data_IF_107591623186
#
_entry.id   IF_107591623186
#
_cell.length_a   1.000
_cell.length_b   1.000
_cell.length_c   1.000
_cell.angle_alpha   90.00
_cell.angle_beta   90.00
_cell.angle_gamma   90.00
#
_symmetry.space_group_name_H-M   'P 1'
#
loop_
_entity.id
_entity.type
_entity.pdbx_description
1 polymer ?
#
# COMPACT_ATOMS: atom_id res chain seq x y z
N UNK A 1 -31.11 6.72 2.52
CA UNK A 1 -31.02 5.89 1.58
C UNK A 1 -31.74 7.27 0.56
N UNK A 2 -30.67 7.17 -0.30
CA UNK A 2 -31.20 8.49 -2.18
C UNK A 2 -31.41 6.97 -3.04
N UNK A 3 -32.06 7.77 -3.86
CA UNK A 3 -32.55 6.67 -5.13
C UNK A 3 -30.87 7.39 -6.33
N UNK A 4 -30.32 8.08 -5.76
CA UNK A 4 -29.01 7.95 -6.92
C UNK A 4 -28.21 6.41 -6.62
N UNK A 5 -28.60 6.03 -7.97
CA UNK A 5 -27.40 4.21 -8.11
C UNK A 5 -25.82 5.15 -8.89
N UNK A 6 -24.62 4.33 -7.88
CA UNK A 6 -23.61 4.40 -8.36
C UNK A 6 -22.82 3.17 -8.63
N UNK A 7 -22.25 3.32 -9.75
CA UNK A 7 -21.56 1.98 -10.38
C UNK A 7 -19.91 1.85 -10.14
N UNK A 8 -18.99 1.33 -9.54
CA UNK A 8 -17.69 1.65 -9.30
C UNK A 8 -16.91 0.18 -9.18
N UNK A 9 -15.71 0.07 -9.26
CA UNK A 9 -15.13 -1.69 -9.26
C UNK A 9 -14.55 -1.46 -8.18
N UNK A 10 -15.31 -2.66 -7.15
CA UNK A 10 -14.98 -3.08 -5.72
C UNK A 10 -13.39 -3.07 -5.49
N UNK A 11 -12.94 -1.93 -4.52
CA UNK A 11 -11.37 -2.26 -4.50
C UNK A 11 -11.04 -3.34 -3.30
N UNK A 12 -11.96 -4.38 -2.50
CA UNK A 12 -11.78 -5.57 -1.77
C UNK A 12 -11.72 -6.45 -2.51
N UNK A 13 -12.84 -6.89 -3.65
CA UNK A 13 -12.98 -7.98 -4.67
C UNK A 13 -12.93 -7.69 -5.92
N UNK A 14 -12.37 -6.44 -6.28
CA UNK A 14 -12.19 -6.10 -7.40
C UNK A 14 -13.00 -6.67 -8.95
N UNK A 15 -14.14 -7.00 -8.44
CA UNK A 15 -15.50 -6.97 -9.28
C UNK A 15 -16.51 -5.81 -9.33
N UNK A 16 -16.98 -5.70 -10.41
CA UNK A 16 -17.80 -4.35 -10.75
C UNK A 16 -19.08 -4.32 -9.86
N UNK A 17 -19.35 -3.51 -9.38
CA UNK A 17 -20.13 -3.27 -8.37
C UNK A 17 -21.58 -1.95 -8.51
N UNK A 18 -22.52 -2.25 -8.09
CA UNK A 18 -23.39 -1.23 -7.71
C UNK A 18 -23.91 -0.38 -6.68
N UNK A 19 -24.17 0.44 -6.15
CA UNK A 19 -24.92 0.46 -4.81
C UNK A 19 -25.50 1.88 -4.80
N UNK A 20 -26.94 1.76 -3.96
CA UNK A 20 -27.64 2.83 -3.67
C UNK A 20 -26.39 3.59 -3.09
N UNK A 21 -26.78 5.41 -2.92
CA UNK A 21 -26.60 6.28 -1.84
C UNK A 21 -27.00 5.88 -0.63
N UNK A 22 -25.99 5.40 0.62
CA UNK A 22 -26.62 5.48 1.72
C UNK A 22 -26.67 6.78 2.24
N UNK A 23 -25.36 7.41 2.32
CA UNK A 23 -25.54 9.26 2.75
C UNK A 23 -24.76 9.89 1.83
N UNK A 24 -24.40 10.90 2.28
CA UNK A 24 -23.43 12.36 1.85
C UNK A 24 -23.23 13.20 2.71
N UNK A 25 -22.05 13.28 2.66
CA UNK A 25 -21.29 14.33 2.83
C UNK A 25 -20.91 15.20 2.17
N UNK A 26 -21.15 16.71 2.29
CA UNK A 26 -20.45 17.54 1.52
C UNK A 26 -19.65 18.33 2.28
N UNK A 27 -17.75 18.33 2.27
CA UNK A 27 -17.20 19.11 2.72
C UNK A 27 -17.11 20.72 2.14
N UNK A 28 -17.94 21.00 2.78
CA UNK A 28 -17.53 22.76 2.11
C UNK A 28 -16.92 23.65 3.09
N UNK A 29 -15.97 24.17 2.77
CA UNK A 29 -15.25 25.41 2.91
C UNK A 29 -15.82 26.38 1.99
N UNK A 30 -16.05 27.70 2.88
CA UNK A 30 -17.13 29.07 1.93
C UNK A 30 -15.94 29.50 0.99
N UNK A 31 -14.75 29.62 0.85
CA UNK A 31 -13.95 30.37 0.08
C UNK A 31 -12.84 29.40 -1.11
N UNK A 32 -13.30 27.98 -1.02
CA UNK A 32 -12.95 26.88 -1.59
C UNK A 32 -13.23 25.96 -2.75
N UNK A 33 -13.63 26.88 -4.11
CA UNK A 33 -13.60 25.47 -4.93
C UNK A 33 -12.66 24.53 -5.77
N UNK A 34 -12.91 23.19 -5.69
CA UNK A 34 -13.84 22.84 -5.86
C UNK A 34 -14.63 21.84 -4.31
N UNK A 35 -15.66 21.82 -4.26
CA UNK A 35 -16.43 21.46 -3.55
C UNK A 35 -16.22 20.05 -3.22
N UNK A 36 -16.29 19.10 -2.17
CA UNK A 36 -15.62 17.84 -1.65
C UNK A 36 -17.07 17.13 -1.40
N UNK A 37 -17.51 16.42 -2.36
CA UNK A 37 -18.63 15.06 -1.95
C UNK A 37 -18.25 13.78 -1.90
N UNK A 38 -18.53 13.11 -0.24
CA UNK A 38 -18.05 12.06 0.21
C UNK A 38 -19.66 11.36 -0.01
N UNK A 39 -19.83 9.91 -0.68
CA UNK A 39 -20.63 9.34 -0.80
C UNK A 39 -20.54 7.80 -0.05
N UNK A 40 -21.61 6.85 0.71
CA UNK A 40 -21.31 6.13 1.47
C UNK A 40 -21.72 5.30 0.52
N UNK A 41 -21.26 4.08 0.36
CA UNK A 41 -21.75 2.91 -0.63
C UNK A 41 -21.25 1.65 0.04
N UNK A 42 -21.98 0.66 -0.73
CA UNK A 42 -21.64 -0.81 -0.26
C UNK A 42 -21.49 -1.94 -1.31
N UNK A 43 -20.74 -2.37 -1.52
CA UNK A 43 -20.60 -3.44 -2.33
C UNK A 43 -21.76 -4.54 -2.54
N UNK A 44 -22.35 -4.63 -4.13
CA UNK A 44 -23.65 -5.74 -4.16
C UNK A 44 -23.23 -7.21 -4.14
N UNK A 45 -21.80 -7.63 -4.23
CA UNK A 45 -21.21 -8.57 -4.14
C UNK A 45 -21.61 -9.70 -3.03
N UNK A 46 -22.93 -10.61 -3.32
CA UNK A 46 -22.64 -11.18 -1.97
C UNK A 46 -21.50 -11.56 -0.69
N UNK A 47 -20.47 -12.06 -1.30
CA UNK A 47 -19.45 -12.55 -0.77
C UNK A 47 -18.52 -11.89 -0.36
N UNK A 48 -18.81 -10.24 -0.75
CA UNK A 48 -18.10 -9.00 -0.16
C UNK A 48 -18.53 -8.32 0.62
N UNK A 49 -20.05 -7.28 0.36
CA UNK A 49 -20.82 -6.57 1.05
C UNK A 49 -19.89 -5.18 1.83
N UNK A 50 -18.82 -5.03 1.05
CA UNK A 50 -17.57 -4.21 1.78
C UNK A 50 -18.39 -2.78 1.84
N UNK A 51 -18.01 -1.82 2.63
CA UNK A 51 -18.40 -0.54 3.02
C UNK A 51 -17.22 0.27 2.04
N UNK A 52 -17.76 1.34 1.55
CA UNK A 52 -17.54 1.69 0.22
C UNK A 52 -17.20 3.52 0.16
N UNK A 53 -16.44 4.38 0.28
CA UNK A 53 -16.18 5.79 0.51
C UNK A 53 -16.09 6.38 -0.81
N UNK A 54 -16.82 6.68 -1.59
CA UNK A 54 -16.72 7.20 -2.33
C UNK A 54 -15.94 9.02 -2.87
N UNK A 55 -15.28 9.65 -3.14
CA UNK A 55 -15.07 10.94 -3.45
C UNK A 55 -15.53 11.69 -4.56
N UNK A 56 -16.20 12.48 -4.65
CA UNK A 56 -16.52 13.62 -5.96
C UNK A 56 -15.92 15.32 -6.14
N UNK A 57 -15.94 15.78 -7.06
CA UNK A 57 -15.15 17.06 -6.84
C UNK A 57 -16.58 17.60 -7.81
N UNK A 58 -16.44 19.10 -6.92
CA UNK A 58 -17.69 19.87 -7.75
C UNK A 58 -16.63 21.07 -8.52
N UNK A 59 -16.59 20.77 -10.19
CA UNK A 59 -16.23 22.10 -10.63
C UNK A 59 -16.94 22.81 -11.38
N UNK A 60 -16.72 23.99 -11.27
CA UNK A 60 -17.63 24.58 -12.01
C UNK A 60 -16.87 24.87 -13.69
N UNK A 61 -17.55 24.78 -15.01
CA UNK A 61 -17.00 25.54 -16.03
C UNK A 61 -17.30 26.45 -16.79
N UNK A 62 -16.49 26.49 -17.47
CA UNK A 62 -16.36 28.46 -17.54
C UNK A 62 -18.02 29.39 -18.29
N UNK A 63 -18.61 27.96 -18.67
CA UNK A 63 -19.61 28.60 -19.43
C UNK A 63 -20.73 28.91 -18.39
N UNK A 64 -20.79 28.60 -16.89
CA UNK A 64 -21.93 28.51 -15.68
C UNK A 64 -22.43 26.81 -15.65
N UNK A 65 -21.64 26.19 -16.38
CA UNK A 65 -22.31 24.43 -16.45
C UNK A 65 -21.80 23.31 -15.36
N UNK A 66 -22.14 22.98 -13.83
CA UNK A 66 -21.45 22.47 -12.81
C UNK A 66 -21.34 21.13 -13.16
N UNK A 67 -20.20 20.80 -12.91
CA UNK A 67 -19.62 19.22 -13.06
C UNK A 67 -19.06 18.65 -11.90
N UNK A 68 -19.58 17.07 -12.03
CA UNK A 68 -18.55 16.29 -11.15
C UNK A 68 -17.38 15.95 -11.72
N UNK A 69 -16.02 15.46 -10.69
CA UNK A 69 -15.28 14.35 -11.69
C UNK A 69 -15.44 13.25 -11.52
N UNK A 70 -14.68 12.55 -11.82
CA UNK A 70 -14.58 10.87 -12.06
C UNK A 70 -14.42 10.26 -10.71
N UNK A 71 -15.80 9.78 -10.08
CA UNK A 71 -15.45 9.35 -8.71
C UNK A 71 -14.07 8.79 -8.64
N UNK A 72 -14.09 8.59 -7.15
CA UNK A 72 -12.19 8.14 -6.75
C UNK A 72 -12.86 7.58 -5.30
N UNK A 73 -12.08 5.93 -5.20
CA UNK A 73 -12.71 5.38 -4.00
C UNK A 73 -11.50 5.96 -2.81
N UNK A 74 -12.48 6.31 -2.14
CA UNK A 74 -11.82 7.30 -0.69
C UNK A 74 -11.59 5.92 0.48
N UNK A 75 -12.98 5.14 0.87
CA UNK A 75 -12.29 4.19 1.33
C UNK A 75 -13.07 2.68 0.70
N UNK A 76 -12.44 1.72 0.86
CA UNK A 76 -11.06 1.43 1.86
C UNK A 76 -9.87 2.18 1.03
N UNK A 77 -9.07 3.13 1.95
CA UNK A 77 -7.75 3.50 1.49
C UNK A 77 -6.87 2.68 1.60
N UNK A 78 -5.57 2.60 0.79
CA UNK A 78 -4.50 1.86 1.19
C UNK A 78 -4.27 2.32 2.40
N UNK A 79 -3.16 1.24 3.13
CA UNK A 79 -2.61 1.37 4.01
C UNK A 79 -1.25 2.36 3.93
N UNK A 80 -1.09 3.27 4.16
CA UNK A 80 -0.37 4.41 4.12
C UNK A 80 1.20 3.64 4.96
N UNK A 81 2.24 4.04 4.45
CA UNK A 81 3.92 3.15 5.37
C UNK A 81 3.87 4.42 6.17
N UNK A 82 4.16 4.33 7.31
CA UNK A 82 5.17 5.50 8.54
C UNK A 82 5.94 6.03 8.45
N UNK A 83 6.03 7.62 8.46
CA UNK A 83 6.66 8.38 8.17
C UNK A 83 8.37 8.48 9.27
N UNK A 84 8.24 7.30 9.56
CA UNK A 84 9.40 6.68 10.41
C UNK A 84 10.01 5.63 9.17
N UNK A 85 9.65 5.52 8.16
CA UNK A 85 10.28 4.93 7.27
C UNK A 85 10.97 5.76 5.73
N UNK A 86 12.29 5.97 5.66
CA UNK A 86 13.10 6.87 4.63
C UNK A 86 11.83 7.13 3.82
N UNK A 87 11.70 8.63 3.11
CA UNK A 87 10.84 9.18 2.10
C UNK A 87 11.12 8.11 0.72
N UNK A 88 12.42 8.06 0.42
CA UNK A 88 12.59 7.20 -0.98
C UNK A 88 12.00 5.58 -0.92
N UNK A 89 12.47 5.35 0.76
CA UNK A 89 12.04 3.91 0.38
C UNK A 89 10.45 3.81 0.29
N UNK A 90 9.69 4.78 1.46
CA UNK A 90 8.27 4.63 0.74
C UNK A 90 7.84 4.91 -0.75
N UNK A 91 8.45 5.49 -1.41
CA UNK A 91 8.48 6.35 -2.87
C UNK A 91 8.56 4.90 -4.32
N UNK A 92 9.66 4.54 -3.72
CA UNK A 92 9.44 2.92 -3.88
C UNK A 92 9.08 1.65 -3.79
N UNK A 93 8.57 1.68 -2.60
CA UNK A 93 7.14 0.81 -2.49
C UNK A 93 5.68 1.64 -3.02
N UNK A 94 5.49 2.47 -2.83
CA UNK A 94 4.22 2.92 -3.38
C UNK A 94 4.57 2.85 -5.09
N UNK A 95 5.75 3.15 -5.80
CA UNK A 95 5.81 2.64 -7.16
C UNK A 95 5.24 1.38 -7.21
N UNK A 96 5.34 0.27 -6.62
CA UNK A 96 4.71 -1.01 -6.64
C UNK A 96 3.80 -1.06 -6.44
N UNK A 97 3.02 -0.67 -5.63
CA UNK A 97 1.50 -0.30 -5.70
C UNK A 97 0.60 0.15 -6.40
N UNK A 98 1.32 0.98 -7.76
CA UNK A 98 0.86 1.72 -8.30
C UNK A 98 1.13 1.01 -9.72
N UNK A 99 2.01 -0.06 -10.01
CA UNK A 99 2.15 -1.44 -10.68
C UNK A 99 1.06 -2.04 -10.39
N UNK A 100 0.92 -2.22 -9.24
CA UNK A 100 -0.17 -4.17 -9.13
C UNK A 100 -1.29 -3.26 -9.43
N UNK A 101 -2.34 -2.00 -8.89
CA UNK A 101 -3.15 -1.74 -9.36
C UNK A 101 -3.73 -1.44 -10.41
N UNK A 102 -2.34 -1.13 -11.35
CA UNK A 102 -2.70 -1.37 -12.47
C UNK A 102 -2.84 -3.30 -13.29
N UNK A 103 -2.71 -4.31 -12.14
CA UNK A 103 -2.61 -5.32 -12.93
C UNK A 103 -1.35 -5.99 -13.36
N UNK A 104 0.05 -5.02 -13.24
CA UNK A 104 1.18 -5.42 -13.59
C UNK A 104 2.23 -6.04 -12.73
N UNK A 105 1.68 -7.29 -12.26
CA UNK A 105 2.54 -8.01 -11.81
C UNK A 105 4.02 -7.96 -11.39
N UNK A 106 3.91 -8.62 -12.67
CA UNK A 106 5.93 -8.76 -12.99
C UNK A 106 6.35 -7.50 -12.05
N UNK A 107 5.79 -6.42 -13.25
CA UNK A 107 6.54 -4.72 -12.49
C UNK A 107 6.62 -4.73 -11.44
N UNK A 108 4.97 -5.21 -10.24
CA UNK A 108 4.92 -4.81 -8.82
C UNK A 108 6.46 -5.91 -8.21
N UNK A 109 6.32 -7.17 -9.02
CA UNK A 109 8.03 -7.34 -8.11
C UNK A 109 8.99 -6.74 -8.24
N UNK A 110 9.17 -5.81 -9.73
CA UNK A 110 10.54 -5.67 -9.74
C UNK A 110 10.34 -4.64 -9.05
N UNK A 111 9.30 -3.69 -8.70
CA UNK A 111 9.37 -2.14 -7.15
C UNK A 111 9.56 -3.07 -6.13
N UNK A 112 8.79 -3.83 -5.94
CA UNK A 112 9.25 -4.82 -4.92
C UNK A 112 10.80 -4.97 -4.23
N UNK A 113 11.15 -5.66 -5.44
CA UNK A 113 12.83 -6.06 -4.98
C UNK A 113 13.75 -4.75 -5.42
N UNK A 114 13.67 -3.58 -6.07
CA UNK A 114 13.91 -2.33 -5.85
C UNK A 114 14.12 -1.72 -4.28
N UNK A 115 12.85 -1.50 -3.72
CA UNK A 115 12.34 -1.25 -2.41
C UNK A 115 13.07 -1.92 -1.07
N UNK A 116 13.43 -3.41 -1.45
CA UNK A 116 14.37 -4.24 -0.54
C UNK A 116 15.67 -4.16 -1.04
N UNK A 117 16.25 -3.72 -1.80
CA UNK A 117 17.08 -3.30 -2.29
C UNK A 117 17.93 -2.05 -1.38
N UNK A 118 17.01 -0.95 -1.35
CA UNK A 118 17.42 0.33 -1.28
C UNK A 118 17.18 0.08 0.37
N UNK A 119 16.17 -0.86 0.60
CA UNK A 119 15.86 -1.14 2.64
C UNK A 119 17.61 -1.82 3.35
N UNK A 120 18.13 -3.06 2.31
CA UNK A 120 18.76 -3.33 2.72
C UNK A 120 20.18 -2.55 2.68
N UNK A 121 20.12 -1.09 1.26
CA UNK A 121 21.64 -0.61 1.74
C UNK A 121 21.35 0.20 2.71
N UNK A 122 20.17 0.94 2.70
CA UNK A 122 20.25 2.03 4.01
C UNK A 122 20.70 1.27 5.19
N UNK A 123 19.70 -0.09 5.56
CA UNK A 123 20.44 -0.92 6.80
C UNK A 123 21.92 -1.16 6.90
N UNK A 124 23.05 -0.93 5.97
CA UNK A 124 24.31 -0.74 6.07
C UNK A 124 24.89 -2.28 5.36
N UNK A 125 24.08 -3.00 4.66
CA UNK A 125 23.80 -4.13 3.76
C UNK A 125 24.68 -3.73 2.53
N UNK A 126 26.09 -4.62 2.17
CA UNK A 126 27.05 -4.69 1.33
C UNK A 126 27.41 -5.11 0.35
N UNK A 127 26.36 -6.67 0.42
CA UNK A 127 26.10 -7.25 -1.07
C UNK A 127 25.54 -7.10 -2.37
N UNK A 128 26.17 -7.93 -3.13
CA UNK A 128 25.60 -7.68 -4.36
C UNK A 128 24.19 -8.21 -4.93
N UNK A 129 23.78 -9.03 -3.73
CA UNK A 129 22.83 -9.83 -4.31
C UNK A 129 21.79 -9.58 -3.31
N UNK A 130 20.60 -9.68 -3.20
CA UNK A 130 19.60 -9.18 -2.23
C UNK A 130 19.49 -10.15 -1.17
N UNK A 131 19.78 -11.58 -1.64
CA UNK A 131 19.30 -12.90 -1.08
C UNK A 131 20.41 -12.53 0.27
N UNK A 132 21.54 -12.28 -0.37
CA UNK A 132 22.98 -12.14 0.77
C UNK A 132 22.84 -11.30 1.58
N UNK A 133 22.20 -10.19 1.01
CA UNK A 133 22.12 -8.69 1.78
C UNK A 133 21.49 -9.01 3.00
N UNK A 134 20.14 -9.67 2.86
CA UNK A 134 18.98 -9.87 3.84
C UNK A 134 19.55 -11.16 4.72
N UNK A 135 20.47 -12.13 4.33
CA UNK A 135 20.82 -12.77 5.38
C UNK A 135 22.23 -11.77 5.97
N UNK A 136 22.73 -10.93 5.37
CA UNK A 136 23.98 -10.11 6.18
C UNK A 136 23.04 -9.69 7.50
N UNK A 137 21.56 -8.79 6.97
CA UNK A 137 20.66 -8.38 8.12
C UNK A 137 20.67 -9.35 9.13
N UNK A 138 20.42 -10.69 9.05
CA UNK A 138 19.98 -12.25 10.25
C UNK A 138 21.53 -12.31 10.29
N UNK A 139 22.20 -11.86 10.03
CA UNK A 139 23.28 -12.71 10.99
C UNK A 139 23.59 -11.57 11.60
N UNK A 140 23.68 -9.71 11.53
CA UNK A 140 23.50 -8.55 12.19
C UNK A 140 22.14 -9.12 13.53
N UNK A 141 21.41 -9.14 13.63
CA UNK A 141 20.20 -9.79 14.20
C UNK A 141 19.30 -8.46 13.97
N UNK A 142 19.22 -7.81 13.16
CA UNK A 142 18.32 -6.96 12.35
C UNK A 142 17.27 -7.27 11.54
N UNK A 143 17.20 -8.73 11.56
CA UNK A 143 15.52 -9.50 11.01
C UNK A 143 15.74 -10.88 11.78
N UNK A 144 14.95 -11.29 11.74
CA UNK A 144 14.82 -12.54 12.19
C UNK A 144 14.72 -13.93 11.01
N UNK A 145 14.84 -15.29 11.25
CA UNK A 145 14.65 -16.18 10.33
C UNK A 145 13.63 -16.64 9.67
N UNK A 146 12.77 -16.17 9.49
CA UNK A 146 11.12 -16.09 9.19
C UNK A 146 11.54 -15.32 7.86
N UNK A 147 11.81 -14.27 8.45
CA UNK A 147 11.97 -12.87 7.26
C UNK A 147 13.29 -13.06 6.42
N UNK A 148 14.21 -13.64 6.49
CA UNK A 148 15.41 -14.59 5.50
C UNK A 148 14.99 -15.75 4.72
N UNK A 149 14.32 -15.92 5.06
CA UNK A 149 13.48 -17.34 4.39
C UNK A 149 13.23 -17.00 3.15
N UNK A 150 11.89 -15.72 4.03
CA UNK A 150 11.04 -14.97 2.43
C UNK A 150 11.80 -14.36 1.72
N UNK A 151 13.10 -14.15 1.68
CA UNK A 151 13.97 -13.76 1.02
C UNK A 151 14.38 -14.18 -0.63
N UNK A 152 14.50 -15.61 -0.08
CA UNK A 152 15.00 -16.83 -1.14
C UNK A 152 13.63 -17.19 -1.82
N UNK A 153 12.37 -16.88 -0.99
CA UNK A 153 11.06 -17.11 -2.09
C UNK A 153 10.74 -15.80 -3.13
N UNK A 154 11.62 -14.41 -2.71
CA UNK A 154 11.59 -13.09 -3.41
C UNK A 154 12.40 -13.56 -4.94
N UNK A 155 13.93 -14.01 -4.44
CA UNK A 155 14.30 -14.39 -5.44
C UNK A 155 14.06 -15.46 -6.67
N UNK A 156 13.23 -16.27 -6.13
CA UNK A 156 12.13 -17.39 -7.26
C UNK A 156 11.49 -16.27 -8.01
N UNK A 157 10.41 -15.73 -6.97
CA UNK A 157 9.44 -14.84 -7.75
C UNK A 157 10.04 -13.26 -8.50
N UNK A 158 11.25 -12.81 -7.70
CA UNK A 158 11.52 -11.89 -8.79
C UNK A 158 11.80 -11.85 -10.02
N UNK A 159 13.07 -13.12 -10.16
CA UNK A 159 13.26 -13.73 -10.93
C UNK A 159 12.52 -13.53 -12.43
N UNK A 160 11.33 -14.22 -12.21
CA UNK A 160 10.07 -14.23 -13.10
C UNK A 160 10.00 -12.98 -13.53
N UNK A 161 9.41 -11.75 -12.33
CA UNK A 161 8.90 -10.81 -13.09
C UNK A 161 10.30 -10.02 -13.60
N UNK A 162 11.51 -9.80 -13.21
CA UNK A 162 12.13 -9.50 -13.99
C UNK A 162 12.98 -9.70 -15.12
N UNK A 163 12.71 -11.02 -15.67
CA UNK A 163 13.48 -11.96 -16.64
C UNK A 163 12.41 -12.39 -17.72
N UNK A 164 11.94 -12.60 -18.88
CA UNK A 164 11.17 -13.44 -19.73
C UNK A 164 11.59 -15.04 -19.39
N UNK A 165 11.11 -15.66 -18.71
CA UNK A 165 10.74 -16.93 -18.22
C UNK A 165 9.71 -17.50 -18.86
N UNK A 166 8.52 -17.10 -19.51
CA UNK A 166 7.40 -17.26 -20.38
C UNK A 166 6.69 -18.46 -18.83
N UNK A 167 6.95 -17.58 -17.63
CA UNK A 167 6.21 -17.69 -16.66
C UNK A 167 5.19 -16.51 -16.25
N UNK A 168 4.11 -16.44 -16.13
CA UNK A 168 3.38 -15.52 -15.70
C UNK A 168 3.25 -15.63 -14.11
N UNK A 169 4.04 -13.85 -13.46
CA UNK A 169 3.31 -13.66 -12.62
C UNK A 169 1.94 -13.34 -12.16
N UNK A 170 1.13 -14.31 -10.75
CA UNK A 170 0.20 -14.39 -10.59
C UNK A 170 -0.08 -12.84 -9.44
N UNK A 171 -1.13 -12.85 -9.71
CA UNK A 171 -2.02 -11.88 -8.67
C UNK A 171 -1.40 -11.64 -6.94
N UNK A 172 -1.67 -12.90 -6.38
CA UNK A 172 -1.37 -13.53 -5.22
C UNK A 172 0.62 -13.62 -5.25
N UNK A 173 1.32 -13.97 -6.38
CA UNK A 173 2.56 -13.72 -6.02
C UNK A 173 3.06 -12.64 -5.64
N UNK A 174 2.23 -11.31 -6.68
CA UNK A 174 2.59 -9.39 -6.53
C UNK A 174 2.27 -8.97 -5.10
N UNK A 175 1.09 -9.93 -4.66
CA UNK A 175 0.98 -9.44 -3.11
C UNK A 175 1.16 -10.03 -2.37
N UNK A 176 1.59 -10.82 -1.75
CA UNK A 176 2.48 -11.55 -1.21
C UNK A 176 3.76 -11.00 -0.86
N UNK A 177 4.68 -10.50 -2.22
CA UNK A 177 5.76 -9.59 -2.23
C UNK A 177 5.97 -8.72 -1.59
N UNK A 178 4.53 -7.76 -1.67
CA UNK A 178 4.14 -6.64 -1.42
C UNK A 178 3.96 -6.44 0.17
N UNK A 179 3.30 -7.54 0.53
CA UNK A 179 3.27 -7.73 2.25
C UNK A 179 4.43 -7.84 2.96
N UNK A 180 5.14 -8.30 2.28
CA UNK A 180 6.47 -9.20 3.11
C UNK A 180 7.37 -7.35 2.65
N UNK A 181 7.36 -7.19 1.98
CA UNK A 181 8.48 -5.71 1.30
C UNK A 181 7.47 -4.71 2.27
N UNK A 182 6.04 -4.88 2.70
CA UNK A 182 5.73 -3.54 3.89
C UNK A 182 6.15 -4.24 5.44
N UNK A 183 6.06 -5.48 5.92
CA UNK A 183 6.42 -5.82 6.73
C UNK A 183 7.56 -5.78 7.38
N UNK A 184 8.40 -5.97 6.50
CA UNK A 184 10.14 -5.61 6.67
C UNK A 184 10.45 -3.70 6.85
N UNK A 185 9.81 -3.41 6.31
CA UNK A 185 9.67 -2.30 6.31
C UNK A 185 9.44 -1.52 8.02
N UNK A 186 8.00 -2.43 8.35
CA UNK A 186 7.58 -2.18 9.35
C UNK A 186 9.06 -2.58 11.02
N UNK A 187 9.49 -3.36 10.34
CA UNK A 187 9.55 -4.28 10.97
C UNK A 187 11.37 -3.54 11.81
N UNK A 188 11.90 -2.71 10.32
CA UNK A 188 13.22 -2.19 10.45
C UNK A 188 12.89 -0.76 11.26
N UNK A 189 12.27 0.01 10.83
CA UNK A 189 11.89 1.39 10.68
C UNK A 189 10.55 1.75 12.14
N UNK A 190 9.68 0.83 12.30
CA UNK A 190 8.78 1.15 13.18
C UNK A 190 8.77 0.50 14.28
N UNK A 191 8.56 -0.81 14.65
CA UNK A 191 8.73 -2.03 15.52
C UNK A 191 10.38 -1.79 16.17
N UNK A 192 10.83 -1.98 15.48
CA UNK A 192 12.60 -1.56 16.24
C UNK A 192 12.22 -0.26 16.73
N UNK A 193 12.06 0.93 16.66
CA UNK A 193 12.09 2.13 17.39
C UNK A 193 11.37 2.16 18.75
N UNK A 194 10.03 1.69 18.28
CA UNK A 194 9.35 1.30 19.26
C UNK A 194 9.77 0.53 20.49
N UNK A 195 10.34 -0.50 19.98
CA UNK A 195 10.70 -1.26 20.96
C UNK A 195 11.99 -0.80 21.68
N UNK A 196 13.21 -0.28 21.14
CA UNK A 196 13.89 0.70 21.29
C UNK A 196 13.61 1.72 23.05
N UNK A 197 12.97 2.71 22.10
CA UNK A 197 11.83 3.13 22.79
C UNK A 197 11.42 2.89 24.12
N UNK A 198 10.62 1.74 23.98
CA UNK A 198 10.15 0.96 25.31
C UNK A 198 11.18 0.24 26.17
N UNK A 199 12.42 0.20 25.83
CA UNK A 199 13.55 -0.45 26.49
C UNK A 199 14.04 0.94 27.60
N UNK A 200 14.23 1.61 26.89
CA UNK A 200 14.65 2.66 27.46
C UNK A 200 13.73 3.51 28.83
N UNK A 201 12.98 3.44 28.38
CA UNK A 201 11.51 3.91 29.71
C UNK A 201 11.44 2.57 30.77
N UNK A 202 11.55 1.42 31.32
CA UNK A 202 11.73 0.53 31.72
C UNK A 202 13.04 0.84 32.65
N UNK A 203 14.43 1.00 32.14
CA UNK A 203 15.52 1.44 32.13
C UNK A 203 15.52 2.81 33.13
N UNK A 204 15.14 3.57 32.78
CA UNK A 204 15.02 4.64 32.94
C UNK A 204 14.27 4.73 34.77
N UNK A 205 12.96 3.82 34.79
CA UNK A 205 12.05 3.29 36.11
C UNK A 205 12.73 2.59 36.91
N UNK A 206 13.96 1.75 36.74
CA UNK A 206 14.36 1.22 37.30
C UNK A 206 15.76 1.54 38.49
N UNK A 207 16.07 2.90 37.44
CA UNK A 207 17.32 3.88 38.48
C UNK A 207 16.60 4.88 39.14
N UNK A 208 15.38 4.89 39.55
CA UNK A 208 14.54 6.23 40.32
C UNK A 208 14.34 5.30 41.18
#
# INVERSE_FOLDING_TARGET
MTDEVRAFLCPVCDEPSKSNVHGVVEAYEPDTVPHEEFALLQCSQPDCQAPIVQLRWDYELEEGDEGKTKPEIYYPSPRELSDGIPQALREEFYEARKCFGAKAYGATLVMVRRTLEGTCADQGATKRILAENLRELQAQGKIDGLLAEWANLLRLVGNKGAHFTGEKVSAQDAKDAMDFAEALLDHLYVLRKRFDAFKSRQEQRKNE
#
